data_IF_163491669694
#
_entry.id   IF_163491669694
#
_cell.length_a   1.000
_cell.length_b   1.000
_cell.length_c   1.000
_cell.angle_alpha   90.00
_cell.angle_beta   90.00
_cell.angle_gamma   90.00
#
_symmetry.space_group_name_H-M   'P 1'
#
loop_
_entity.id
_entity.type
_entity.pdbx_description
1 polymer ?
#
# COMPACT_ATOMS: atom_id res chain seq x y z
N UNK A 1 -5.83 -19.02 9.08
CA UNK A 1 -4.51 -18.64 9.58
C UNK A 1 -2.98 -18.94 8.67
N UNK A 2 -3.00 -19.70 7.34
CA UNK A 2 -1.89 -19.35 6.76
C UNK A 2 -2.20 -18.42 5.72
N UNK A 3 -3.72 -17.84 5.68
CA UNK A 3 -3.39 -16.59 4.47
C UNK A 3 -2.82 -15.77 4.89
N UNK A 4 -3.43 -15.51 6.29
CA UNK A 4 -2.67 -13.84 7.34
C UNK A 4 -1.04 -14.44 7.15
N UNK A 5 -0.81 -15.39 7.64
CA UNK A 5 0.84 -14.87 7.69
C UNK A 5 1.79 -14.88 6.39
N UNK A 6 0.87 -15.36 5.55
CA UNK A 6 1.38 -15.37 3.68
C UNK A 6 1.52 -13.75 3.49
N UNK A 7 0.85 -13.09 4.50
CA UNK A 7 0.28 -11.04 4.17
C UNK A 7 1.44 -10.61 4.42
N UNK A 8 2.02 -11.31 6.08
CA UNK A 8 2.95 -10.33 7.06
C UNK A 8 4.31 -10.78 7.11
N UNK A 9 4.88 -11.83 6.02
CA UNK A 9 6.03 -12.00 5.72
C UNK A 9 6.99 -10.91 4.45
N UNK A 10 6.31 -9.96 4.00
CA UNK A 10 6.82 -9.08 3.48
C UNK A 10 7.64 -8.08 3.84
N UNK A 11 7.60 -7.80 5.57
CA UNK A 11 8.31 -6.75 6.28
C UNK A 11 9.78 -7.29 6.84
N UNK A 12 9.81 -8.68 7.56
CA UNK A 12 10.95 -8.82 8.09
C UNK A 12 11.93 -9.81 7.79
N UNK A 13 12.63 -9.64 7.06
CA UNK A 13 14.38 -9.62 7.04
C UNK A 13 14.71 -8.98 5.76
N UNK A 14 16.05 -8.02 6.34
CA UNK A 14 16.96 -7.37 5.39
C UNK A 14 17.38 -7.91 4.04
N UNK A 15 18.07 -8.82 4.23
CA UNK A 15 19.06 -9.59 3.27
C UNK A 15 18.59 -10.88 2.33
N UNK A 16 18.20 -12.23 3.50
CA UNK A 16 18.02 -12.98 2.74
C UNK A 16 16.55 -13.35 2.02
N UNK A 17 15.60 -12.46 2.58
CA UNK A 17 13.97 -12.61 2.51
C UNK A 17 13.91 -11.99 0.73
N UNK A 18 14.52 -10.59 0.86
CA UNK A 18 14.64 -9.93 -0.71
C UNK A 18 14.84 -11.08 -1.83
N UNK A 19 15.91 -11.16 -1.75
CA UNK A 19 16.25 -12.76 -2.68
C UNK A 19 15.23 -14.44 -3.15
N UNK A 20 14.51 -14.27 -1.82
CA UNK A 20 13.32 -15.20 -1.68
C UNK A 20 11.66 -14.67 -2.39
N UNK A 21 11.89 -13.33 -2.34
CA UNK A 21 10.27 -12.46 -2.72
C UNK A 21 10.67 -11.73 -3.84
N UNK A 22 11.63 -11.65 -4.85
CA UNK A 22 12.29 -11.83 -5.80
C UNK A 22 11.77 -13.25 -6.88
N UNK A 23 12.02 -14.19 -6.57
CA UNK A 23 11.10 -15.09 -6.72
C UNK A 23 10.14 -15.57 -6.82
N UNK A 24 9.27 -15.08 -5.53
CA UNK A 24 8.00 -15.08 -5.46
C UNK A 24 7.54 -13.95 -6.48
N UNK A 25 8.28 -12.86 -6.89
CA UNK A 25 7.13 -11.71 -7.89
C UNK A 25 8.12 -12.85 -9.17
N UNK A 26 8.54 -13.15 -9.32
CA UNK A 26 9.09 -13.62 -10.98
C UNK A 26 8.60 -14.71 -11.15
N UNK A 27 7.91 -15.77 -10.31
CA UNK A 27 7.08 -16.95 -10.08
C UNK A 27 5.75 -16.28 -9.74
N UNK A 28 5.02 -15.49 -9.98
CA UNK A 28 3.62 -14.94 -9.71
C UNK A 28 3.73 -14.23 -11.36
N UNK A 29 4.53 -14.03 -11.82
CA UNK A 29 4.64 -13.44 -13.86
C UNK A 29 4.79 -14.55 -14.24
N UNK A 30 4.66 -16.11 -13.95
CA UNK A 30 4.55 -16.76 -14.21
C UNK A 30 3.38 -18.04 -14.44
N UNK A 31 2.12 -17.55 -13.69
CA UNK A 31 1.05 -18.24 -13.71
C UNK A 31 0.47 -18.16 -14.53
N UNK A 32 -0.60 -19.04 -15.50
CA UNK A 32 -1.14 -19.26 -16.44
C UNK A 32 -2.66 -18.15 -15.84
N UNK A 33 -2.92 -17.34 -16.56
CA UNK A 33 -4.16 -16.99 -16.24
C UNK A 33 -5.37 -17.99 -16.69
N UNK A 34 -6.50 -17.94 -15.70
CA UNK A 34 -7.71 -18.90 -16.23
C UNK A 34 -8.90 -18.07 -15.51
N UNK A 35 -9.59 -17.39 -16.41
CA UNK A 35 -10.41 -16.28 -16.45
C UNK A 35 -11.49 -17.61 -16.60
N UNK A 36 -12.90 -17.64 -15.97
CA UNK A 36 -14.07 -18.10 -15.89
C UNK A 36 -14.98 -16.76 -15.42
N UNK A 37 -15.64 -16.21 -16.83
CA UNK A 37 -16.39 -15.14 -16.42
C UNK A 37 -18.04 -15.37 -16.29
N UNK A 38 -18.78 -15.16 -15.05
CA UNK A 38 -19.89 -15.10 -14.99
C UNK A 38 -20.87 -13.93 -15.37
N UNK A 39 -21.29 -14.44 -16.26
CA UNK A 39 -21.84 -13.80 -17.60
C UNK A 39 -23.53 -13.51 -17.10
N UNK A 40 -23.73 -13.77 -16.12
CA UNK A 40 -25.84 -13.93 -15.77
C UNK A 40 -25.94 -12.82 -14.93
N UNK A 41 -25.15 -12.04 -14.41
CA UNK A 41 -25.70 -11.29 -13.46
C UNK A 41 -25.68 -9.86 -14.45
N UNK A 42 -25.52 -9.22 -15.21
CA UNK A 42 -25.70 -8.53 -16.15
C UNK A 42 -27.24 -7.84 -16.91
N UNK A 43 -27.87 -9.24 -17.12
CA UNK A 43 -29.32 -8.97 -17.64
C UNK A 43 -30.35 -9.05 -16.51
N UNK A 44 -29.88 -8.75 -15.19
CA UNK A 44 -30.92 -8.64 -14.07
C UNK A 44 -31.26 -7.14 -13.75
N UNK A 45 -30.05 -6.42 -14.32
CA UNK A 45 -30.27 -5.47 -13.46
C UNK A 45 -30.49 -3.74 -14.56
N UNK A 46 -30.60 -4.89 -15.79
CA UNK A 46 -31.36 -3.41 -17.04
C UNK A 46 -33.16 -3.36 -16.85
N UNK A 47 -33.57 -3.95 -15.89
CA UNK A 47 -35.01 -3.62 -15.98
C UNK A 47 -35.77 -2.06 -15.31
N UNK A 48 -36.13 -1.59 -15.78
CA UNK A 48 -36.35 -0.02 -14.72
C UNK A 48 -36.81 -0.06 -13.27
N UNK A 49 -37.57 -1.46 -12.97
CA UNK A 49 -38.22 -1.58 -12.23
C UNK A 49 -37.59 -2.63 -10.70
N UNK A 50 -36.61 -3.14 -11.51
CA UNK A 50 -35.32 -3.52 -10.23
C UNK A 50 -34.28 -2.29 -10.19
N UNK A 51 -34.26 -1.30 -11.18
CA UNK A 51 -33.55 -0.14 -10.27
C UNK A 51 -34.66 0.82 -9.07
N UNK A 52 -35.76 0.75 -9.56
CA UNK A 52 -36.72 1.27 -8.58
C UNK A 52 -36.63 0.62 -7.34
N UNK A 53 -36.95 -0.22 -7.57
CA UNK A 53 -36.63 -1.52 -5.94
C UNK A 53 -35.31 -0.96 -5.59
N UNK A 54 -34.60 -0.75 -6.30
CA UNK A 54 -33.26 -0.54 -5.28
C UNK A 54 -33.30 0.69 -4.80
N UNK A 55 -34.00 1.59 -5.08
CA UNK A 55 -33.88 3.38 -4.66
C UNK A 55 -34.43 3.30 -3.41
N UNK A 56 -35.70 2.27 -3.42
CA UNK A 56 -36.47 2.57 -2.51
C UNK A 56 -36.54 1.88 -1.25
N UNK A 57 -35.41 0.59 -1.24
CA UNK A 57 -34.49 -0.19 -0.10
C UNK A 57 -33.82 0.76 -0.21
N UNK A 58 -34.06 1.18 1.80
CA UNK A 58 -32.92 1.16 2.73
C UNK A 58 -31.41 0.57 2.26
N UNK A 59 -30.42 1.66 1.97
CA UNK A 59 -28.62 0.80 1.87
C UNK A 59 -28.83 -0.54 3.04
N UNK A 60 -28.69 -1.49 2.63
CA UNK A 60 -28.79 -2.94 3.58
C UNK A 60 -27.36 -2.35 4.71
N UNK A 61 -27.91 -1.86 5.57
CA UNK A 61 -26.87 -1.96 6.92
C UNK A 61 -26.17 -2.91 7.20
N UNK A 62 -24.77 -2.96 6.15
CA UNK A 62 -23.76 -4.16 6.22
C UNK A 62 -23.40 -3.38 7.58
N UNK A 63 -23.59 -3.74 8.59
CA UNK A 63 -22.34 -3.94 9.80
C UNK A 63 -21.26 -4.62 9.40
N UNK A 64 -20.20 -4.39 9.08
CA UNK A 64 -18.87 -4.48 8.82
C UNK A 64 -19.01 -5.57 9.83
N UNK A 65 -18.13 -6.72 9.60
CA UNK A 65 -18.11 -7.94 10.33
C UNK A 65 -16.69 -6.54 11.48
N UNK A 66 -16.75 -6.51 12.69
CA UNK A 66 -16.01 -6.15 12.94
C UNK A 66 -14.53 -6.61 12.70
N UNK A 67 -13.34 -5.99 12.57
CA UNK A 67 -12.05 -5.98 12.04
C UNK A 67 -11.97 -7.26 13.16
N UNK A 68 -11.10 -8.55 12.92
CA UNK A 68 -10.90 -9.51 14.16
C UNK A 68 -10.00 -8.50 14.91
N UNK A 69 -10.03 -7.78 15.64
CA UNK A 69 -8.71 -6.91 16.32
C UNK A 69 -8.12 -7.87 17.41
N UNK A 70 -7.10 -8.85 16.68
CA UNK A 70 -6.00 -9.98 17.29
C UNK A 70 -5.74 -8.67 18.42
N UNK A 71 -6.29 -9.04 19.68
CA UNK A 71 -5.83 -8.45 21.11
C UNK A 71 -4.62 -9.69 21.16
N UNK A 72 -3.19 -8.83 20.77
CA UNK A 72 -1.64 -10.03 21.30
C UNK A 72 -2.21 -10.46 22.46
N UNK A 73 -2.19 -11.29 23.04
CA UNK A 73 -2.12 -11.76 24.75
C UNK A 73 -1.05 -11.34 25.40
N UNK A 74 0.11 -11.27 24.62
CA UNK A 74 1.57 -11.32 25.74
C UNK A 74 1.77 -9.94 24.70
N UNK A 75 1.16 -8.97 24.40
CA UNK A 75 1.88 -7.52 23.97
C UNK A 75 2.90 -7.76 22.91
N UNK A 76 3.16 -9.02 21.77
CA UNK A 76 3.66 -8.69 20.74
C UNK A 76 2.62 -8.54 19.31
N UNK A 77 3.18 -8.02 18.95
CA UNK A 77 2.62 -7.46 17.64
C UNK A 77 3.13 -7.43 16.69
N UNK A 78 3.09 -7.36 15.00
CA UNK A 78 3.72 -7.71 13.44
C UNK A 78 4.97 -6.56 13.53
N UNK A 79 5.04 -5.35 14.15
CA UNK A 79 5.58 -4.63 14.41
C UNK A 79 6.77 -4.48 15.45
N UNK A 80 6.38 -5.30 16.41
CA UNK A 80 7.42 -5.34 17.56
C UNK A 80 8.31 -6.64 17.50
N UNK A 81 7.80 -7.54 16.01
CA UNK A 81 8.59 -8.53 15.97
C UNK A 81 9.54 -8.70 14.93
N UNK A 82 9.53 -6.85 14.48
CA UNK A 82 10.58 -6.49 13.40
C UNK A 82 12.11 -6.13 14.01
N UNK A 83 12.88 -7.05 13.71
CA UNK A 83 14.29 -6.70 13.91
C UNK A 83 14.96 -5.20 13.48
N UNK A 84 14.60 -3.82 13.93
CA UNK A 84 15.33 -2.81 13.76
C UNK A 84 16.57 -2.45 13.80
N UNK A 85 17.49 -3.15 14.84
CA UNK A 85 18.93 -3.38 14.23
C UNK A 85 19.74 -4.15 13.64
N UNK A 86 19.28 -4.45 12.43
CA UNK A 86 19.74 -4.47 11.36
C UNK A 86 20.38 -4.01 10.46
N UNK A 87 21.54 -4.07 10.35
CA UNK A 87 22.84 -3.10 9.32
C UNK A 87 23.41 -3.62 8.49
N UNK A 88 23.14 -3.20 7.38
CA UNK A 88 24.38 -3.26 5.76
C UNK A 88 25.20 -2.47 5.91
N UNK A 89 26.30 -3.28 5.38
CA UNK A 89 27.69 -2.19 5.06
C UNK A 89 27.45 -1.24 3.77
N UNK A 90 27.73 -0.09 3.97
CA UNK A 90 27.61 0.62 2.63
C UNK A 90 27.94 -0.07 1.22
N UNK A 91 29.39 -1.10 1.31
CA UNK A 91 29.42 -1.01 0.48
C UNK A 91 28.11 -2.87 0.06
N UNK A 92 27.99 -2.74 0.96
CA UNK A 92 27.39 -4.48 0.66
C UNK A 92 26.32 -3.43 -0.07
N UNK A 93 25.84 -2.84 0.63
CA UNK A 93 24.14 -2.16 0.17
C UNK A 93 24.45 -1.64 -1.02
N UNK A 94 25.84 -1.02 -1.65
CA UNK A 94 25.46 -0.26 -2.90
C UNK A 94 25.42 -1.44 -4.09
N UNK A 95 26.23 -2.59 -3.72
CA UNK A 95 26.36 -3.55 -4.44
C UNK A 95 25.05 -4.42 -4.81
N UNK A 96 24.53 -4.70 -3.76
CA UNK A 96 23.19 -4.98 -3.55
C UNK A 96 21.91 -4.48 -4.14
N UNK A 97 22.47 -3.08 -4.55
CA UNK A 97 20.87 -2.15 -4.63
C UNK A 97 21.64 -1.76 -6.29
N UNK A 98 22.34 -1.83 -6.73
CA UNK A 98 22.98 -2.03 -8.27
C UNK A 98 22.33 -3.24 -8.87
N UNK A 99 22.57 -4.27 -8.28
CA UNK A 99 22.41 -5.43 -8.76
C UNK A 99 20.65 -5.76 -9.05
N UNK A 100 20.04 -5.03 -7.84
CA UNK A 100 18.51 -5.49 -7.85
C UNK A 100 17.83 -4.54 -8.93
N UNK A 101 18.43 -2.97 -9.02
CA UNK A 101 18.14 -2.14 -9.98
C UNK A 101 18.27 -2.39 -11.74
N UNK A 102 19.30 -3.40 -11.46
CA UNK A 102 19.70 -4.06 -12.84
C UNK A 102 18.63 -5.33 -12.88
N UNK A 103 18.16 -5.90 -11.81
CA UNK A 103 17.16 -7.09 -12.03
C UNK A 103 15.45 -6.77 -12.47
N UNK A 104 15.51 -5.21 -12.16
CA UNK A 104 13.89 -4.51 -12.00
C UNK A 104 13.97 -3.88 -13.44
N UNK A 105 14.82 -3.39 -13.74
CA UNK A 105 15.23 -2.93 -15.40
C UNK A 105 14.60 -3.82 -16.29
N UNK A 106 15.51 -5.31 -16.29
CA UNK A 106 15.20 -6.30 -17.35
C UNK A 106 13.57 -6.97 -17.27
N UNK A 107 13.31 -6.75 -15.97
CA UNK A 107 11.73 -6.86 -15.61
C UNK A 107 10.81 -6.51 -16.32
N UNK A 108 10.59 -4.89 -16.35
CA UNK A 108 10.37 -4.19 -16.80
C UNK A 108 10.27 -3.94 -18.32
N UNK A 109 11.37 -4.46 -18.94
CA UNK A 109 11.15 -5.14 -20.74
C UNK A 109 11.24 -6.29 -20.56
N UNK A 110 11.03 -7.24 -19.91
CA UNK A 110 10.80 -8.48 -20.21
C UNK A 110 9.54 -8.70 -21.05
N UNK A 111 9.03 -9.23 -22.47
CA UNK A 111 8.04 -9.42 -23.48
C UNK A 111 6.40 -9.58 -23.05
N UNK A 112 6.93 -10.40 -21.42
CA UNK A 112 5.48 -10.95 -20.85
C UNK A 112 4.86 -9.44 -20.39
N UNK A 113 6.23 -8.70 -19.65
CA UNK A 113 5.45 -7.11 -18.79
C UNK A 113 4.39 -6.64 -19.49
N UNK A 114 4.32 -6.46 -20.83
CA UNK A 114 3.56 -5.87 -22.12
C UNK A 114 2.56 -6.40 -21.59
N UNK A 115 1.75 -7.35 -20.80
CA UNK A 115 0.44 -7.77 -20.91
C UNK A 115 0.82 -7.30 -19.71
N UNK A 116 1.17 -7.07 -18.38
CA UNK A 116 0.98 -6.45 -17.23
C UNK A 116 1.26 -5.21 -17.00
N UNK A 117 0.26 -4.95 -15.36
CA UNK A 117 1.19 -3.37 -15.37
C UNK A 117 1.55 -3.86 -13.60
N UNK A 118 2.28 -2.78 -13.35
CA UNK A 118 2.83 -3.10 -11.48
C UNK A 118 2.49 -2.12 -11.14
N UNK A 119 1.88 -2.15 -9.92
CA UNK A 119 1.39 -0.82 -8.92
C UNK A 119 2.57 -1.24 -7.49
N UNK A 120 3.08 -0.23 -6.62
CA UNK A 120 3.97 0.13 -6.06
C UNK A 120 3.46 0.64 -4.90
N UNK A 121 2.39 0.16 -3.87
CA UNK A 121 1.87 1.00 -2.56
C UNK A 121 2.83 1.27 -1.67
N UNK A 122 3.47 1.96 -1.02
CA UNK A 122 3.98 2.33 -0.05
C UNK A 122 3.61 3.96 1.31
N UNK A 123 3.65 2.86 2.31
CA UNK A 123 3.05 3.26 3.39
C UNK A 123 4.25 2.75 4.72
N UNK A 124 4.25 4.02 5.56
CA UNK A 124 5.05 3.52 6.72
C UNK A 124 5.27 4.76 7.18
N UNK A 125 5.60 4.25 8.88
CA UNK A 125 5.97 6.04 9.53
C UNK A 125 6.46 6.52 9.24
N UNK A 126 5.99 8.51 9.44
CA UNK A 126 6.38 9.40 8.96
C UNK A 126 7.97 9.63 9.45
N UNK A 127 8.73 10.28 8.31
CA UNK A 127 10.69 10.03 7.84
C UNK A 127 10.86 8.30 8.12
N UNK A 128 10.24 7.42 8.20
CA UNK A 128 10.37 5.77 7.73
C UNK A 128 11.45 5.72 6.55
N UNK A 129 11.51 6.80 6.04
CA UNK A 129 12.57 6.66 4.32
C UNK A 129 11.36 6.43 3.00
N UNK A 130 9.68 6.10 3.12
CA UNK A 130 9.41 6.30 1.78
C UNK A 130 9.58 7.01 1.19
N UNK A 131 10.05 8.26 1.26
CA UNK A 131 10.45 8.59 -0.42
C UNK A 131 11.76 8.54 -0.90
N UNK A 132 12.92 7.87 0.02
CA UNK A 132 14.56 7.30 -0.56
C UNK A 132 13.87 6.01 -1.00
N UNK A 133 13.24 5.09 -0.58
CA UNK A 133 13.00 4.26 -1.19
C UNK A 133 12.40 4.27 -2.87
N UNK A 134 11.55 5.13 -2.86
CA UNK A 134 10.57 5.25 -4.18
C UNK A 134 11.73 5.79 -5.14
N UNK A 135 12.52 6.50 -4.82
CA UNK A 135 13.85 7.23 -6.11
C UNK A 135 14.54 6.63 -6.27
N UNK A 136 14.99 5.08 -4.91
CA UNK A 136 15.87 3.85 -5.62
C UNK A 136 15.00 2.92 -6.52
N UNK A 137 14.20 2.57 -6.54
CA UNK A 137 13.41 2.21 -7.41
C UNK A 137 13.49 2.78 -8.52
N UNK A 138 12.56 4.57 -8.59
CA UNK A 138 12.18 4.93 -10.02
C UNK A 138 13.71 5.14 -10.35
N UNK A 139 14.87 5.22 -9.95
CA UNK A 139 16.04 5.53 -10.84
C UNK A 139 16.62 4.26 -11.42
N UNK A 140 15.98 2.92 -11.48
CA UNK A 140 15.53 1.80 -12.18
C UNK A 140 14.82 1.74 -13.41
N UNK A 141 13.94 2.82 -13.85
CA UNK A 141 12.68 2.50 -14.78
C UNK A 141 13.02 3.97 -15.70
N UNK A 142 12.82 3.60 -16.74
CA UNK A 142 12.87 4.87 -17.65
C UNK A 142 11.25 5.58 -17.87
N UNK A 143 11.79 6.81 -17.47
CA UNK A 143 10.84 7.49 -16.80
C UNK A 143 9.28 7.84 -17.93
N UNK A 144 9.09 7.37 -18.92
CA UNK A 144 8.06 6.57 -19.95
C UNK A 144 7.19 5.98 -19.52
N UNK A 145 7.81 5.03 -18.54
CA UNK A 145 7.52 3.75 -18.07
C UNK A 145 6.63 3.98 -17.00
N UNK A 146 6.68 4.86 -15.96
CA UNK A 146 6.04 4.81 -14.42
C UNK A 146 5.81 6.47 -14.29
N UNK A 147 4.14 6.68 -13.21
CA UNK A 147 4.65 7.34 -12.64
C UNK A 147 4.78 7.14 -11.23
N UNK A 148 4.91 8.19 -10.31
CA UNK A 148 4.82 8.40 -9.01
C UNK A 148 3.65 9.28 -8.50
N UNK A 149 2.35 8.73 -8.10
CA UNK A 149 1.41 9.59 -7.40
C UNK A 149 1.32 9.86 -6.04
N UNK A 150 1.87 11.25 -5.36
CA UNK A 150 1.78 11.41 -3.59
C UNK A 150 0.39 11.59 -3.75
N UNK A 151 -0.27 10.48 -2.48
CA UNK A 151 -1.62 11.26 -1.95
C UNK A 151 -1.54 11.78 -1.03
N UNK A 152 -2.35 12.91 -0.82
CA UNK A 152 -2.47 13.84 0.09
C UNK A 152 -4.14 13.98 0.17
N UNK A 153 -4.45 15.14 1.01
CA UNK A 153 -5.80 15.08 1.43
C UNK A 153 -6.77 15.10 0.06
N UNK A 154 -7.87 14.53 -0.09
CA UNK A 154 -8.76 14.21 -0.80
C UNK A 154 -9.24 15.94 -1.31
N UNK A 155 -8.59 16.31 -2.83
CA UNK A 155 -9.70 18.06 -3.09
C UNK A 155 -10.92 17.73 -3.22
N UNK A 156 -11.74 18.60 -4.04
CA UNK A 156 -13.59 18.62 -3.11
C UNK A 156 -14.10 17.91 -4.60
N UNK A 157 -13.38 17.57 -5.82
CA UNK A 157 -14.07 16.69 -6.99
C UNK A 157 -14.01 15.05 -6.44
N UNK A 158 -12.49 14.73 -5.59
CA UNK A 158 -12.37 13.17 -5.01
C UNK A 158 -13.58 13.30 -3.72
N UNK A 159 -13.70 14.31 -2.95
CA UNK A 159 -14.50 14.00 -1.65
C UNK A 159 -15.87 13.70 -1.99
N UNK A 160 -16.60 14.27 -3.51
CA UNK A 160 -17.87 14.12 -4.03
C UNK A 160 -17.85 12.73 -4.89
N UNK A 161 -16.62 12.10 -4.48
CA UNK A 161 -16.92 10.36 -5.19
C UNK A 161 -16.40 8.93 -4.24
N UNK A 162 -16.77 8.14 -4.20
CA UNK A 162 -16.07 7.13 -3.52
C UNK A 162 -14.93 7.15 -3.33
N UNK A 163 -14.55 6.82 -1.83
CA UNK A 163 -12.73 6.73 -1.70
C UNK A 163 -11.72 6.25 -2.06
N UNK A 164 -12.21 5.10 -3.21
CA UNK A 164 -10.98 4.69 -3.81
C UNK A 164 -11.35 5.35 -5.37
N UNK A 165 -12.37 5.69 -5.73
CA UNK A 165 -12.46 6.51 -7.18
C UNK A 165 -10.50 6.77 -7.30
N UNK A 166 -10.59 8.24 -6.65
CA UNK A 166 -8.87 8.90 -6.44
C UNK A 166 -8.20 8.03 -7.25
N UNK A 167 -8.04 6.81 -6.57
CA UNK A 167 -6.60 5.51 -6.90
C UNK A 167 -7.41 5.21 -8.26
N UNK A 168 -7.91 4.69 -8.71
CA UNK A 168 -8.35 4.24 -9.99
C UNK A 168 -7.75 5.03 -11.28
N UNK A 169 -8.69 6.54 -11.02
CA UNK A 169 -7.74 7.22 -12.15
C UNK A 169 -6.13 7.31 -12.34
N UNK A 170 -5.26 6.71 -11.39
CA UNK A 170 -4.29 6.64 -11.17
C UNK A 170 -3.66 5.28 -11.30
N UNK A 171 -4.42 4.59 -12.14
CA UNK A 171 -3.76 3.02 -12.38
C UNK A 171 -3.31 3.03 -13.74
N UNK A 172 -2.07 1.87 -13.80
CA UNK A 172 -1.02 1.93 -14.55
C UNK A 172 -2.09 1.34 -16.17
N UNK A 173 -1.65 1.75 -17.06
CA UNK A 173 -1.97 1.01 -18.61
C UNK A 173 -0.67 -0.08 -18.56
N UNK A 174 -1.23 -1.16 -19.29
CA UNK A 174 -0.25 -2.42 -19.32
C UNK A 174 1.20 -2.29 -19.97
N UNK A 175 2.15 -2.71 -19.32
CA UNK A 175 3.15 -2.51 -19.39
C UNK A 175 3.98 -0.99 -18.68
N UNK A 176 3.37 -0.50 -17.71
CA UNK A 176 4.14 0.60 -17.33
C UNK A 176 3.58 0.65 -15.41
N UNK A 177 3.93 1.02 -14.75
CA UNK A 177 4.12 0.66 -13.51
C UNK A 177 3.57 2.27 -12.86
N UNK A 178 2.76 1.86 -11.68
CA UNK A 178 2.02 3.71 -10.87
C UNK A 178 3.06 3.13 -9.35
N UNK A 179 3.53 4.48 -8.79
CA UNK A 179 3.95 4.26 -7.47
C UNK A 179 3.68 5.35 -6.66
N UNK A 180 2.52 4.80 -5.73
CA UNK A 180 1.85 5.96 -4.81
C UNK A 180 2.67 6.04 -3.49
N UNK A 181 2.96 7.14 -3.66
CA UNK A 181 3.12 7.41 -2.16
C UNK A 181 2.32 8.06 -1.14
N UNK A 182 2.21 7.30 0.24
CA UNK A 182 0.89 7.19 0.34
C UNK A 182 0.09 6.27 -0.22
N UNK A 183 -1.10 5.40 -0.07
CA UNK A 183 -1.69 4.39 -0.78
C UNK A 183 -3.50 4.55 -0.09
N UNK A 184 -4.29 3.72 -0.82
CA UNK A 184 -5.76 3.08 -0.04
C UNK A 184 -5.78 3.30 1.11
N UNK A 185 -4.72 2.97 1.59
CA UNK A 185 -4.36 2.36 3.04
C UNK A 185 -4.58 3.73 4.25
N UNK A 186 -4.45 4.82 3.55
CA UNK A 186 -4.71 6.38 4.01
C UNK A 186 -6.21 6.28 5.55
N UNK A 187 -7.29 5.22 4.47
CA UNK A 187 -8.38 5.29 5.38
C UNK A 187 -8.50 4.58 6.14
N UNK A 188 -7.92 3.40 6.82
CA UNK A 188 -7.76 2.50 7.63
C UNK A 188 -6.42 3.05 8.70
N UNK A 189 -5.24 3.80 8.30
CA UNK A 189 -4.44 4.24 9.02
C UNK A 189 -4.70 6.15 9.35
N UNK A 190 -4.15 7.07 8.41
CA UNK A 190 -4.20 8.41 8.85
C UNK A 190 -5.92 8.93 8.88
N UNK A 191 -6.23 8.55 8.04
CA UNK A 191 -8.03 9.16 8.72
C UNK A 191 -8.80 8.47 9.74
N UNK A 192 -8.69 7.12 10.12
CA UNK A 192 -8.42 6.25 11.08
C UNK A 192 -8.24 7.37 12.47
N UNK A 193 -7.24 7.35 12.49
CA UNK A 193 -6.22 7.59 13.77
C UNK A 193 -6.54 9.29 13.89
N UNK A 194 -6.76 9.83 12.93
CA UNK A 194 -6.57 11.18 13.07
C UNK A 194 -8.23 11.95 12.77
N UNK A 195 -9.38 10.91 12.86
CA UNK A 195 -10.68 11.14 12.92
C UNK A 195 -11.26 11.71 11.63
N UNK A 196 -10.63 11.94 10.69
CA UNK A 196 -10.65 12.46 9.22
C UNK A 196 -12.11 11.65 8.39
N UNK A 197 -12.22 10.86 8.85
CA UNK A 197 -13.70 9.62 8.06
C UNK A 197 -14.33 9.17 9.67
N UNK A 198 -15.92 8.45 9.19
CA UNK A 198 -16.47 8.22 10.16
C UNK A 198 -16.03 6.53 10.86
N UNK A 199 -16.50 6.02 12.04
CA UNK A 199 -15.91 4.93 11.78
C UNK A 199 -16.43 3.57 11.37
N UNK A 200 -17.73 4.13 10.40
CA UNK A 200 -18.28 3.33 9.73
C UNK A 200 -17.69 3.18 8.12
N UNK A 201 -17.30 4.18 7.91
CA UNK A 201 -16.10 4.32 6.57
C UNK A 201 -15.09 3.38 6.72
N UNK A 202 -14.21 3.80 7.84
CA UNK A 202 -13.18 2.80 8.22
C UNK A 202 -13.17 1.31 8.42
N UNK A 203 -13.92 1.20 8.81
CA UNK A 203 -14.27 -0.39 9.18
C UNK A 203 -14.83 -1.11 7.73
N UNK A 204 -15.93 -0.31 7.21
CA UNK A 204 -16.09 -1.06 5.96
C UNK A 204 -14.54 -0.63 4.61
N UNK A 205 -13.89 0.04 4.84
CA UNK A 205 -12.66 0.10 4.33
C UNK A 205 -11.48 -1.10 3.82
N UNK A 206 -11.88 -1.74 5.09
CA UNK A 206 -10.95 -3.19 5.18
C UNK A 206 -11.44 -4.16 3.77
N UNK A 207 -12.66 -4.26 3.39
CA UNK A 207 -13.53 -5.53 2.70
C UNK A 207 -13.37 -4.58 1.13
N UNK A 208 -14.05 -3.23 1.17
CA UNK A 208 -13.03 -2.64 -0.14
C UNK A 208 -11.89 -2.23 -0.66
N UNK A 209 -11.06 -2.39 0.53
CA UNK A 209 -9.55 -2.73 0.11
C UNK A 209 -9.24 -3.62 -0.46
N UNK A 210 -9.76 -4.88 0.22
CA UNK A 210 -9.75 -6.38 -0.39
C UNK A 210 -10.08 -6.66 -1.82
N UNK A 211 -11.70 -6.08 -2.27
CA UNK A 211 -11.75 -6.16 -3.25
C UNK A 211 -11.22 -5.67 -4.17
N UNK A 212 -11.19 -4.22 -4.20
CA UNK A 212 -10.62 -3.61 -5.18
C UNK A 212 -8.77 -3.92 -5.56
N UNK A 213 -8.06 -4.31 -4.32
CA UNK A 213 -6.92 -4.95 -5.02
C UNK A 213 -7.14 -6.40 -5.62
N UNK A 214 -8.39 -7.39 -5.37
CA UNK A 214 -8.56 -8.73 -5.85
C UNK A 214 -8.70 -8.18 -7.41
N UNK A 215 -9.97 -6.85 -7.76
CA UNK A 215 -10.26 -6.54 -9.26
C UNK A 215 -8.60 -6.25 -9.62
N UNK A 216 -7.51 -5.29 -9.02
CA UNK A 216 -6.36 -5.43 -9.55
C UNK A 216 -5.85 -6.61 -9.98
N UNK A 217 -5.54 -7.40 -9.32
CA UNK A 217 -4.98 -9.14 -9.49
C UNK A 217 -5.78 -9.20 -11.24
N UNK A 218 -6.99 -9.54 -10.81
CA UNK A 218 -7.72 -10.22 -11.85
C UNK A 218 -8.08 -9.50 -13.21
N UNK A 219 -7.27 -8.67 -13.46
CA UNK A 219 -7.04 -7.39 -14.10
C UNK A 219 -5.89 -7.89 -14.97
N UNK A 220 -5.20 -8.40 -14.06
CA UNK A 220 -3.34 -8.62 -14.48
C UNK A 220 -2.55 -7.71 -13.81
N UNK A 221 -2.83 -6.54 -13.07
CA UNK A 221 -2.55 -5.89 -12.23
C UNK A 221 -1.77 -6.27 -11.00
N UNK A 222 0.20 -6.40 -10.96
CA UNK A 222 0.78 -7.09 -9.99
C UNK A 222 0.46 -5.72 -9.05
N UNK A 223 0.19 -5.97 -7.67
CA UNK A 223 0.29 -5.34 -6.60
C UNK A 223 1.50 -5.75 -5.67
N UNK A 224 2.27 -4.25 -5.63
CA UNK A 224 3.41 -4.77 -4.51
C UNK A 224 2.79 -3.52 -3.63
N UNK A 225 2.85 -4.16 -1.62
CA UNK A 225 2.45 -2.95 -1.10
C UNK A 225 3.89 -3.43 0.15
N UNK A 226 4.43 -1.71 0.54
CA UNK A 226 5.97 -1.76 1.05
C UNK A 226 5.26 -1.30 2.36
N UNK A 227 5.57 -1.41 3.68
CA UNK A 227 5.24 -0.86 4.72
C UNK A 227 6.99 -0.68 5.31
N UNK A 228 7.36 0.67 5.31
CA UNK A 228 8.37 1.11 5.66
C UNK A 228 8.45 1.50 7.43
N UNK A 229 8.90 0.55 8.22
CA UNK A 229 9.02 0.74 9.34
C UNK A 229 10.23 1.29 10.62
N UNK A 230 10.01 2.23 11.66
CA UNK A 230 11.22 2.94 11.99
C UNK A 230 11.10 2.95 13.71
N UNK A 231 11.82 2.73 14.58
CA UNK A 231 11.66 3.13 16.10
C UNK A 231 11.21 4.37 16.41
N UNK A 232 10.13 5.05 17.31
CA UNK A 232 9.99 5.90 17.79
C UNK A 232 11.20 6.53 17.87
N UNK A 233 12.23 6.32 18.91
CA UNK A 233 13.53 7.11 18.46
C UNK A 233 14.63 7.57 17.23
N UNK A 234 14.36 6.60 16.97
CA UNK A 234 15.11 6.78 15.47
C UNK A 234 14.07 7.92 14.01
N UNK A 235 12.90 7.80 14.65
CA UNK A 235 12.25 9.27 13.86
C UNK A 235 12.48 10.30 14.61
N UNK A 236 12.49 10.26 15.92
CA UNK A 236 12.82 11.47 16.41
C UNK A 236 14.32 11.92 15.97
N UNK A 237 15.23 11.13 16.11
CA UNK A 237 16.59 11.46 15.44
C UNK A 237 16.16 12.20 13.81
N UNK A 238 15.57 11.65 13.28
CA UNK A 238 15.39 12.44 11.94
C UNK A 238 14.79 13.26 12.11
N UNK A 239 13.72 13.87 12.27
CA UNK A 239 13.22 14.83 12.41
C UNK A 239 13.93 15.83 13.28
N UNK A 240 15.06 16.09 14.14
CA UNK A 240 16.10 16.71 14.91
C UNK A 240 16.85 17.07 13.76
N UNK A 241 17.26 16.22 12.41
CA UNK A 241 18.17 15.98 11.59
C UNK A 241 17.77 16.94 10.71
N UNK A 242 16.99 16.50 10.00
CA UNK A 242 16.12 17.55 9.41
C UNK A 242 16.06 18.89 9.90
N UNK A 243 15.32 19.34 11.36
CA UNK A 243 15.28 20.35 11.36
C UNK A 243 16.48 21.45 11.07
N UNK A 244 18.01 20.50 11.63
CA UNK A 244 18.89 21.24 11.45
C UNK A 244 19.42 21.91 9.95
N UNK A 245 18.88 21.56 8.90
CA UNK A 245 19.17 21.45 7.59
C UNK A 245 18.32 22.12 6.65
N UNK A 246 18.63 23.34 6.57
CA UNK A 246 17.80 24.41 5.96
C UNK A 246 16.92 24.09 4.82
N UNK A 247 17.60 23.07 3.95
CA UNK A 247 16.92 22.61 2.64
C UNK A 247 15.74 21.14 3.05
N UNK A 248 15.77 20.52 3.93
CA UNK A 248 14.89 20.01 4.55
C UNK A 248 13.64 20.17 5.53
N UNK A 249 13.74 21.55 5.93
CA UNK A 249 12.78 21.66 7.05
C UNK A 249 11.76 21.62 6.56
N UNK A 250 11.65 22.00 5.39
CA UNK A 250 10.09 22.32 4.73
C UNK A 250 9.54 21.05 4.89
N UNK A 251 9.89 20.14 5.36
CA UNK A 251 9.84 18.13 5.27
C UNK A 251 9.08 17.56 7.06
N UNK A 252 9.55 18.98 7.34
CA UNK A 252 8.72 18.34 9.32
C UNK A 252 7.96 19.60 8.86
N UNK A 253 6.67 18.92 9.35
CA UNK A 253 5.21 19.84 9.53
C UNK A 253 4.61 19.78 10.90
N UNK A 254 3.93 20.42 11.00
CA UNK A 254 3.11 19.88 12.57
C UNK A 254 2.35 19.19 12.83
N UNK A 255 2.10 18.92 11.57
CA UNK A 255 1.31 16.62 11.20
C UNK A 255 2.40 16.10 11.82
N UNK A 256 3.54 15.74 11.36
CA UNK A 256 4.70 14.84 11.52
C UNK A 256 4.49 15.36 13.46
N UNK A 257 4.72 15.74 14.54
CA UNK A 257 4.66 15.90 15.43
C UNK A 257 2.85 15.46 15.79
N UNK A 258 2.12 15.69 15.69
CA UNK A 258 0.57 15.38 16.08
C UNK A 258 0.68 13.98 15.61
N UNK A 259 1.36 13.23 14.59
CA UNK A 259 1.37 12.22 14.34
C UNK A 259 2.11 11.20 15.49
N UNK A 260 3.62 11.59 15.18
CA UNK A 260 4.33 11.04 16.74
C UNK A 260 3.48 10.64 17.82
N UNK A 261 2.72 12.00 18.38
CA UNK A 261 2.17 11.94 19.75
C UNK A 261 0.96 10.51 19.60
N UNK A 262 0.38 10.29 18.61
CA UNK A 262 -0.58 9.33 18.42
C UNK A 262 0.12 8.07 17.60
N UNK A 263 1.46 7.69 17.84
CA UNK A 263 2.35 6.36 18.04
C UNK A 263 1.84 5.35 18.05
N UNK A 264 1.11 4.86 19.71
CA UNK A 264 0.32 3.51 19.92
C UNK A 264 -0.93 3.34 19.15
N UNK A 265 -1.25 4.43 19.08
CA UNK A 265 -2.59 4.54 17.89
C UNK A 265 -2.36 4.02 16.52
N UNK A 266 -1.62 4.70 16.09
CA UNK A 266 -0.90 4.15 14.17
C UNK A 266 -0.37 2.68 14.81
N UNK A 267 0.15 2.62 15.17
CA UNK A 267 0.85 0.86 15.49
C UNK A 267 -0.46 0.24 15.76
N UNK A 268 -1.46 0.68 16.25
CA UNK A 268 -2.88 -0.90 16.40
C UNK A 268 -3.11 -0.83 15.03
N UNK A 269 -3.47 0.60 14.69
CA UNK A 269 -4.25 0.81 13.42
C UNK A 269 -3.44 0.19 12.25
N UNK A 270 -2.13 -0.06 12.00
CA UNK A 270 -1.07 -0.79 11.34
C UNK A 270 -1.32 -2.59 11.91
N UNK A 271 -1.64 -2.58 13.33
CA UNK A 271 -1.64 -3.75 13.06
C UNK A 271 -2.93 -4.73 12.73
N UNK A 272 -4.06 -3.66 12.77
CA UNK A 272 -5.38 -4.08 12.19
C UNK A 272 -5.16 -4.37 10.49
N UNK A 273 -4.30 -3.84 10.03
CA UNK A 273 -4.50 -3.77 8.76
C UNK A 273 -3.82 -4.80 7.83
#
# INVERSE_FOLDING_TARGET
GERLRRRVEVFGHAAEDFRSRAALFAAELAQPFRAEPDVALVAELAAPDAIRARLDKPEPSRTPAAPMVRLDTDGRNVLTELDLTLKMSASTYERELACWQARLFDLVRDPRFKNRALVCAFEGADAAGKGGAIRRISAALDARQYQIVPIAAPNEAEKAQPYLWRFWHQLPRRGHLTIFDRSWYGRVLVERVEGFCSENDWLRAYSEINDFEHELSATGIIVVKFWLQTSRDEQLRRFEERAKVPFKQFKITEEDWRNREKWDAYQQAVCDM
#
